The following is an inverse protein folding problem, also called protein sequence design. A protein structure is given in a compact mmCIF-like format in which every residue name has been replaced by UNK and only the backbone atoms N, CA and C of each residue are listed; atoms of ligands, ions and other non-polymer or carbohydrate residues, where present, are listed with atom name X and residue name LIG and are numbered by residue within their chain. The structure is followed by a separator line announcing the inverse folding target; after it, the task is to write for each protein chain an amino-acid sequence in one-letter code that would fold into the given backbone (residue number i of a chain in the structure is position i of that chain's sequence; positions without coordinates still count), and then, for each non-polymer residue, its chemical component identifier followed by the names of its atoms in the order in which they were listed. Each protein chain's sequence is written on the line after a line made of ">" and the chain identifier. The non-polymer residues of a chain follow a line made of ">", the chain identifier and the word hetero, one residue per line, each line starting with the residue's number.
data_IF_147938129859
#
_entry.id   IF_147938129859
#
_cell.length_a   1.000
_cell.length_b   1.000
_cell.length_c   1.000
_cell.angle_alpha   90.00
_cell.angle_beta   90.00
_cell.angle_gamma   90.00
#
_symmetry.space_group_name_H-M   'P 1'
#
loop_
_entity.id
_entity.type
_entity.pdbx_description
1 polymer ?
#
# COMPACT_ATOMS: atom_id res chain seq x y z
N UNK A 1 -18.01 4.35 5.93
CA UNK A 1 -19.04 3.19 5.64
C UNK A 1 -18.22 2.36 6.94
N UNK A 2 -19.49 1.55 7.60
CA UNK A 2 -18.70 0.59 8.27
C UNK A 2 -18.93 -0.32 7.67
N UNK A 3 -18.35 -1.62 7.78
CA UNK A 3 -17.90 -2.78 6.74
C UNK A 3 -18.89 -3.88 7.64
N UNK A 4 -19.69 -5.04 6.94
CA UNK A 4 -20.22 -5.85 7.70
C UNK A 4 -19.20 -6.73 8.82
N UNK A 5 -19.70 -7.55 9.67
CA UNK A 5 -19.33 -8.63 10.10
C UNK A 5 -18.13 -9.80 9.33
N UNK A 6 -19.22 -10.17 8.02
CA UNK A 6 -18.47 -10.96 7.31
C UNK A 6 -17.55 -10.30 6.62
N UNK A 7 -17.67 -9.00 5.96
CA UNK A 7 -16.58 -7.86 5.15
C UNK A 7 -15.41 -8.07 6.08
N UNK A 8 -15.46 -7.49 7.35
CA UNK A 8 -14.64 -7.68 8.35
C UNK A 8 -13.78 -8.88 8.30
N UNK A 9 -14.44 -10.14 8.42
CA UNK A 9 -13.44 -11.19 8.54
C UNK A 9 -12.72 -11.87 7.02
N UNK A 10 -13.61 -11.48 6.28
CA UNK A 10 -13.19 -11.81 4.60
C UNK A 10 -11.79 -10.59 4.42
N UNK A 11 -11.84 -9.05 4.94
CA UNK A 11 -10.48 -8.61 5.09
C UNK A 11 -9.46 -9.15 5.65
N UNK A 12 -9.84 -9.39 6.87
CA UNK A 12 -8.53 -10.44 8.12
C UNK A 12 -7.98 -11.13 7.11
N UNK A 13 -9.17 -12.08 5.99
CA UNK A 13 -8.26 -13.11 5.91
C UNK A 13 -7.17 -13.00 4.60
N UNK A 14 -7.52 -11.11 3.85
CA UNK A 14 -6.93 -11.04 2.65
C UNK A 14 -5.81 -10.12 3.50
N UNK A 15 -5.53 -10.16 4.40
CA UNK A 15 -4.48 -8.91 5.11
C UNK A 15 -3.41 -9.99 5.45
N UNK A 16 -4.21 -11.30 6.00
CA UNK A 16 -3.12 -12.54 6.25
C UNK A 16 -2.58 -13.77 5.47
N UNK A 17 -3.29 -13.31 4.24
CA UNK A 17 -2.90 -14.43 2.80
C UNK A 17 -2.00 -14.21 2.16
N UNK A 18 -2.29 -12.38 1.82
CA UNK A 18 -1.39 -11.56 1.30
C UNK A 18 0.56 -11.76 1.10
N UNK A 19 0.92 -11.92 -0.44
CA UNK A 19 0.18 -12.36 -1.67
C UNK A 19 -0.91 -13.15 -2.04
N UNK A 20 -2.30 -12.92 -2.31
CA UNK A 20 -2.82 -14.29 -2.34
C UNK A 20 -3.81 -14.29 -3.60
N UNK A 21 -4.34 -15.28 -4.41
CA UNK A 21 -5.07 -15.34 -5.85
C UNK A 21 -6.65 -15.45 -5.39
N UNK A 22 -7.02 -15.48 -6.52
CA UNK A 22 -8.88 -15.86 -5.96
C UNK A 22 -8.92 -17.14 -5.77
N UNK A 23 -8.29 -18.41 -6.32
CA UNK A 23 -8.45 -19.42 -6.10
C UNK A 23 -8.20 -19.89 -4.64
N UNK A 24 -7.20 -19.37 -3.64
CA UNK A 24 -6.71 -19.28 -2.59
C UNK A 24 -7.81 -19.30 -1.25
N UNK A 25 -8.29 -17.55 -2.14
CA UNK A 25 -10.00 -17.14 -1.05
C UNK A 25 -11.13 -18.03 -1.36
N UNK A 26 -11.24 -18.37 -2.88
CA UNK A 26 -12.34 -19.31 -2.95
C UNK A 26 -12.56 -20.39 -2.16
N UNK A 27 -11.71 -21.36 -1.91
CA UNK A 27 -11.47 -22.32 -1.25
C UNK A 27 -11.64 -22.46 0.39
N UNK A 28 -11.06 -20.94 0.63
CA UNK A 28 -11.62 -20.42 1.98
C UNK A 28 -12.54 -20.10 2.69
N UNK A 29 -13.34 -18.91 1.56
CA UNK A 29 -14.41 -18.31 1.31
C UNK A 29 -15.40 -19.10 1.20
N UNK A 30 -15.42 -20.37 0.45
CA UNK A 30 -16.76 -21.26 0.23
C UNK A 30 -17.66 -21.34 -1.03
N UNK A 31 -16.45 -20.12 -1.38
CA UNK A 31 -17.58 -19.34 -3.26
C UNK A 31 -17.36 -20.24 -4.38
N UNK A 32 -18.85 -20.41 -5.05
CA UNK A 32 -18.35 -21.26 -5.92
C UNK A 32 -17.04 -21.09 -7.43
N UNK A 33 -16.73 -20.00 -7.51
CA UNK A 33 -15.70 -19.71 -8.35
C UNK A 33 -15.11 -18.54 -7.71
N UNK A 34 -13.67 -18.50 -8.45
CA UNK A 34 -12.61 -16.80 -8.50
C UNK A 34 -13.49 -16.02 -8.77
N UNK A 35 -14.62 -16.14 -9.66
CA UNK A 35 -15.03 -14.89 -10.26
C UNK A 35 -16.05 -14.58 -9.41
N UNK A 36 -16.57 -15.74 -8.49
CA UNK A 36 -17.66 -14.95 -7.22
C UNK A 36 -16.54 -14.35 -6.22
N UNK A 37 -15.24 -14.95 -5.97
CA UNK A 37 -14.49 -14.09 -5.03
C UNK A 37 -14.36 -12.34 -5.81
N UNK A 38 -14.01 -12.38 -7.34
CA UNK A 38 -13.92 -11.00 -7.38
C UNK A 38 -14.80 -10.05 -7.92
N UNK A 39 -15.89 -10.54 -7.67
CA UNK A 39 -17.69 -10.01 -7.70
C UNK A 39 -17.51 -9.28 -6.04
N UNK A 40 -17.34 -10.17 -5.40
CA UNK A 40 -17.65 -9.58 -3.83
C UNK A 40 -16.67 -8.59 -3.70
N UNK A 41 -15.21 -9.22 -3.93
CA UNK A 41 -14.07 -8.37 -3.70
C UNK A 41 -14.46 -6.96 -4.46
N UNK A 42 -14.93 -6.81 -5.56
CA UNK A 42 -15.35 -5.12 -6.52
C UNK A 42 -16.90 -4.71 -5.37
N UNK A 43 -17.70 -5.02 -4.92
CA UNK A 43 -18.92 -4.48 -4.64
C UNK A 43 -18.85 -4.50 -3.26
N UNK A 44 -17.83 -4.81 -1.73
CA UNK A 44 -17.47 -5.13 -0.69
C UNK A 44 -16.61 -4.29 -0.23
N UNK A 45 -15.25 -4.75 -1.00
CA UNK A 45 -13.86 -4.50 -0.28
C UNK A 45 -13.40 -3.80 -1.64
N UNK A 46 -14.00 -3.17 -2.36
CA UNK A 46 -12.96 -2.79 -3.63
C UNK A 46 -11.55 -1.26 -3.16
N UNK A 47 -11.84 -0.83 -1.95
CA UNK A 47 -11.04 0.65 -1.56
C UNK A 47 -10.37 -0.08 -0.59
N UNK A 48 -10.21 -1.72 -0.25
CA UNK A 48 -9.59 -1.99 0.80
C UNK A 48 -8.72 -3.06 0.21
N UNK A 49 -8.26 -3.28 -1.28
CA UNK A 49 -7.44 -4.45 -1.96
C UNK A 49 -7.28 -4.01 -2.93
N UNK A 50 -6.11 -4.56 -3.60
CA UNK A 50 -5.16 -3.87 -4.88
C UNK A 50 -4.99 -5.16 -5.80
N UNK A 51 -4.50 -5.35 -6.67
CA UNK A 51 -3.65 -6.26 -7.78
C UNK A 51 -2.58 -5.99 -7.79
N UNK A 52 -1.49 -6.75 -7.53
CA UNK A 52 0.28 -5.98 -7.87
C UNK A 52 0.52 -6.63 -9.51
N UNK A 53 1.53 -6.55 -9.75
CA UNK A 53 2.02 -6.98 -11.31
C UNK A 53 2.15 -8.31 -11.71
N UNK A 54 1.98 -9.07 -10.71
CA UNK A 54 1.57 -11.06 -10.79
C UNK A 54 0.72 -11.03 -10.80
N UNK A 55 -0.62 -10.06 -10.57
CA UNK A 55 -1.75 -10.40 -10.87
C UNK A 55 -2.38 -10.83 -9.33
N UNK A 56 -1.44 -10.81 -8.16
CA UNK A 56 -1.67 -11.24 -6.68
C UNK A 56 -2.29 -10.16 -6.36
N UNK A 57 -3.69 -10.69 -5.49
CA UNK A 57 -4.30 -9.55 -4.40
C UNK A 57 -3.46 -9.42 -3.01
N UNK A 58 -3.38 -8.02 -2.81
CA UNK A 58 -2.90 -7.26 -1.47
C UNK A 58 -4.03 -6.18 -0.76
N UNK A 59 -3.83 -6.26 0.36
CA UNK A 59 -4.58 -5.50 1.03
C UNK A 59 -4.07 -4.46 1.27
N UNK A 60 -4.69 -3.04 1.27
CA UNK A 60 -4.31 -1.49 1.55
C UNK A 60 -3.76 -1.68 2.82
N UNK A 61 -3.05 -0.51 2.78
CA UNK A 61 -2.79 -0.33 4.50
C UNK A 61 -3.79 0.32 5.29
N UNK A 62 -5.03 0.69 4.70
CA UNK A 62 -5.90 1.04 5.46
C UNK A 62 -6.55 -0.46 5.88
N UNK A 63 -6.79 -1.13 4.78
CA UNK A 63 -7.33 -2.47 5.45
C UNK A 63 -6.95 -3.52 6.28
N UNK A 64 -5.86 -2.71 6.35
CA UNK A 64 -4.82 -3.92 7.66
C UNK A 64 -5.07 -2.82 8.98
N UNK A 65 -5.03 -1.55 8.85
CA UNK A 65 -5.32 -0.55 10.10
C UNK A 65 -6.75 -1.21 10.69
N UNK A 66 -7.32 -1.22 9.82
CA UNK A 66 -9.02 -1.98 10.04
C UNK A 66 -9.13 -3.27 10.16
N UNK A 67 -8.35 -4.43 10.10
CA UNK A 67 -8.19 -5.51 10.18
C UNK A 67 -7.57 -5.35 11.62
N UNK A 68 -6.20 -4.76 11.77
CA UNK A 68 -5.29 -4.65 13.33
C UNK A 68 -5.75 -4.26 14.30
N UNK A 69 -7.37 -3.66 14.22
CA UNK A 69 -8.05 -3.10 15.26
C UNK A 69 -8.06 -4.06 15.95
N UNK A 70 -8.56 -5.76 15.83
CA UNK A 70 -9.18 -6.85 16.65
C UNK A 70 -7.52 -7.79 16.93
N UNK A 71 -6.78 -7.63 16.41
CA UNK A 71 -5.47 -8.48 16.98
C UNK A 71 -4.37 -7.34 16.90
N UNK A 72 -3.63 -6.84 18.54
CA UNK A 72 -2.52 -6.31 18.28
C UNK A 72 -1.42 -6.86 18.37
N UNK A 73 -0.56 -5.59 17.94
CA UNK A 73 0.89 -5.62 17.69
C UNK A 73 1.30 -6.14 16.51
N UNK A 74 1.42 -6.45 15.43
CA UNK A 74 2.12 -6.19 13.79
C UNK A 74 1.18 -5.15 13.02
N UNK A 75 2.14 -4.10 12.83
CA UNK A 75 1.88 -3.36 11.70
C UNK A 75 2.13 -3.85 10.15
N UNK A 76 1.22 -3.73 9.71
CA UNK A 76 0.97 -4.44 8.24
C UNK A 76 2.48 -4.42 7.53
N UNK A 77 2.50 -5.83 7.07
CA UNK A 77 3.91 -5.79 6.22
C UNK A 77 3.32 -5.85 4.97
N UNK A 78 4.12 -4.41 4.54
CA UNK A 78 4.30 -3.97 2.95
C UNK A 78 5.26 -4.19 2.12
N UNK A 79 4.92 -4.82 1.30
CA UNK A 79 6.18 -5.60 0.50
C UNK A 79 6.41 -4.35 -0.54
N UNK A 80 7.80 -3.91 -0.56
CA UNK A 80 7.81 -2.34 -1.48
C UNK A 80 9.22 -2.97 -2.80
N UNK A 81 9.13 -2.46 -3.68
CA UNK A 81 10.59 -2.40 -4.53
C UNK A 81 11.93 -2.00 -4.03
N UNK A 82 13.67 -2.00 -3.96
CA UNK A 82 14.25 -0.80 -3.86
C UNK A 82 13.99 0.59 -3.77
N UNK A 83 13.89 0.84 -5.33
CA UNK A 83 13.17 1.91 -5.15
C UNK A 83 12.03 2.62 -4.49
N UNK A 84 11.19 1.74 -4.14
CA UNK A 84 9.80 2.57 -3.59
C UNK A 84 10.47 2.63 -1.68
N UNK A 85 11.45 1.72 -1.24
CA UNK A 85 11.96 1.77 0.10
C UNK A 85 12.77 3.48 0.19
N UNK A 86 13.95 2.83 -0.94
CA UNK A 86 14.21 4.58 -1.00
C UNK A 86 13.32 6.17 -0.79
N UNK A 87 12.17 6.04 -1.44
CA UNK A 87 11.40 7.07 -1.64
C UNK A 87 10.88 7.14 -1.13
N UNK A 88 10.49 6.20 -0.01
CA UNK A 88 9.53 5.68 1.70
C UNK A 88 10.31 6.13 2.71
N UNK A 89 12.15 6.14 2.70
CA UNK A 89 12.95 6.65 3.68
C UNK A 89 13.00 8.10 3.52
N UNK A 90 12.91 9.12 2.99
CA UNK A 90 12.82 10.25 2.99
C UNK A 90 11.63 11.49 2.78
N UNK A 91 10.72 10.45 2.02
CA UNK A 91 9.13 11.36 1.63
C UNK A 91 8.83 11.93 2.96
N UNK A 92 8.20 13.27 3.54
CA UNK A 92 7.30 13.78 4.50
C UNK A 92 6.37 12.77 5.29
N UNK A 93 6.99 12.81 6.23
CA UNK A 93 5.48 12.68 7.03
C UNK A 93 4.34 12.94 7.20
N UNK A 94 3.33 12.37 8.25
CA UNK A 94 1.96 12.47 7.93
C UNK A 94 1.90 13.98 8.74
N UNK A 95 2.31 14.43 9.54
CA UNK A 95 2.37 15.83 10.05
C UNK A 95 3.22 16.87 9.10
N UNK A 96 3.93 16.37 8.81
CA UNK A 96 5.12 17.05 8.23
C UNK A 96 4.68 17.86 6.67
N UNK A 97 4.77 19.05 5.99
CA UNK A 97 4.68 19.56 5.09
C UNK A 97 4.88 18.53 3.67
N UNK A 98 4.12 18.28 2.57
CA UNK A 98 3.74 17.64 1.48
C UNK A 98 4.77 18.25 0.63
N UNK A 99 5.49 17.26 -0.24
CA UNK A 99 6.89 17.44 -1.11
C UNK A 99 6.30 17.06 -2.39
N UNK A 100 7.30 17.74 -3.41
CA UNK A 100 7.05 17.49 -4.63
C UNK A 100 7.85 16.67 -5.31
N UNK A 101 7.55 16.24 -6.71
CA UNK A 101 8.38 14.72 -6.62
C UNK A 101 10.04 14.90 -6.92
N UNK A 102 10.24 16.28 -7.23
CA UNK A 102 11.62 17.10 -7.50
C UNK A 102 12.55 17.09 -6.45
N UNK A 103 11.39 18.09 -5.46
CA UNK A 103 11.92 17.59 -3.58
C UNK A 103 12.28 16.20 -3.22
N UNK A 104 11.78 15.41 -3.35
CA UNK A 104 11.90 13.50 -2.68
C UNK A 104 12.49 13.77 -4.02
N UNK A 105 13.23 13.46 -4.93
CA UNK A 105 14.53 13.03 -5.64
C UNK A 105 15.29 13.69 -5.28
N UNK A 106 15.63 14.92 -5.33
CA UNK A 106 16.56 15.40 -4.35
C UNK A 106 16.96 15.18 -2.83
N UNK A 107 16.08 14.60 -2.13
CA UNK A 107 15.89 14.34 -0.85
C UNK A 107 16.71 12.71 -1.00
N UNK A 108 16.64 12.07 -1.72
CA UNK A 108 16.46 10.45 -2.10
C UNK A 108 18.07 10.68 -2.60
N UNK A 109 18.44 11.59 -3.40
CA UNK A 109 19.77 11.88 -4.22
C UNK A 109 20.97 12.09 -2.48
N UNK A 110 20.36 12.87 -1.49
CA UNK A 110 21.00 13.40 -1.08
C UNK A 110 21.24 12.78 0.17
N UNK A 111 19.99 11.73 0.42
CA UNK A 111 20.52 10.74 1.88
C UNK A 111 21.18 9.20 1.44
N UNK A 112 20.66 8.75 -0.20
CA UNK A 112 21.31 7.41 -0.42
C UNK A 112 22.24 7.69 -1.25
N UNK A 113 22.48 8.28 -2.10
CA UNK A 113 23.31 8.88 -3.02
C UNK A 113 23.81 7.80 -3.89
N UNK A 114 24.99 7.05 -3.86
CA UNK A 114 25.36 5.59 -4.77
C UNK A 114 24.01 4.69 -5.17
N UNK A 115 22.81 4.56 -4.17
CA UNK A 115 21.71 3.73 -4.03
C UNK A 115 21.09 4.22 -4.98
N UNK A 116 21.17 5.36 -4.78
CA UNK A 116 20.06 6.49 -6.09
C UNK A 116 20.57 6.22 -7.11
N UNK A 117 21.61 6.02 -7.65
CA UNK A 117 22.45 6.39 -8.97
C UNK A 117 21.54 5.66 -9.90
N UNK A 118 21.27 6.77 -11.19
CA UNK A 118 20.31 6.19 -12.24
C UNK A 118 18.96 6.47 -11.81
N UNK A 119 18.29 6.79 -10.79
CA UNK A 119 16.74 7.32 -10.32
C UNK A 119 16.81 8.98 -11.17
N UNK A 120 15.56 8.89 -11.91
CA UNK A 120 15.06 9.88 -12.31
C UNK A 120 13.73 10.55 -11.62
N UNK A 121 13.33 11.46 -12.18
CA UNK A 121 11.89 12.00 -11.67
C UNK A 121 10.53 11.05 -12.04
N UNK A 122 11.17 10.15 -13.23
CA UNK A 122 10.46 9.22 -13.91
C UNK A 122 10.02 7.90 -13.05
N UNK A 123 11.11 7.69 -12.63
CA UNK A 123 11.12 6.67 -11.44
C UNK A 123 10.80 6.70 -9.95
N UNK A 124 11.20 7.79 -9.62
CA UNK A 124 10.53 8.72 -8.01
C UNK A 124 8.96 8.79 -8.21
N UNK A 125 8.21 9.23 -9.53
CA UNK A 125 6.56 9.56 -9.93
C UNK A 125 6.22 7.85 -9.81
N UNK A 126 6.89 7.07 -10.16
CA UNK A 126 6.27 5.68 -10.73
C UNK A 126 6.03 5.54 -9.25
N UNK A 127 7.06 5.24 -8.55
CA UNK A 127 7.57 4.62 -6.86
C UNK A 127 6.37 5.77 -6.11
N UNK A 128 6.47 6.79 -6.18
CA UNK A 128 4.97 7.54 -5.28
C UNK A 128 4.00 7.32 -5.57
N UNK A 129 4.04 6.50 -6.97
CA UNK A 129 2.02 6.55 -7.63
C UNK A 129 1.84 5.09 -7.13
N UNK A 130 2.88 4.34 -6.99
CA UNK A 130 3.00 2.70 -6.14
C UNK A 130 2.48 2.84 -4.66
N UNK A 131 3.69 3.74 -3.99
CA UNK A 131 2.87 4.14 -2.71
C UNK A 131 1.57 4.45 -2.65
N UNK A 132 0.91 5.36 -3.20
CA UNK A 132 -0.13 6.19 -3.40
C UNK A 132 -0.91 4.79 -3.17
N UNK A 133 -0.62 3.91 -4.32
CA UNK A 133 -1.72 2.68 -4.96
C UNK A 133 -2.36 1.65 -3.27
N UNK A 134 -1.00 1.73 -2.67
CA UNK A 134 -0.55 1.01 -1.52
C UNK A 134 -1.32 1.53 0.13
N UNK A 135 -2.13 2.99 -0.30
CA UNK A 135 -2.66 3.46 0.51
C UNK A 135 -1.29 4.56 1.89
N UNK A 136 -0.12 4.17 0.98
CA UNK A 136 1.05 4.94 1.99
C UNK A 136 1.23 6.08 1.91
N UNK A 137 1.00 6.87 1.07
CA UNK A 137 0.88 8.03 0.66
C UNK A 137 -0.09 8.81 0.45
N UNK A 138 -0.71 10.00 0.82
CA UNK A 138 -1.46 10.75 0.15
C UNK A 138 -0.77 11.75 -1.15
N UNK A 139 -1.54 12.66 -1.87
CA UNK A 139 -1.74 13.48 -2.75
C UNK A 139 -2.21 14.79 -2.38
N UNK A 140 -1.76 15.92 -2.14
CA UNK A 140 -2.61 17.22 -2.13
C UNK A 140 -2.34 17.65 -3.50
N UNK A 141 -3.20 18.14 -3.88
CA UNK A 141 -3.47 19.04 -5.25
C UNK A 141 -3.47 20.45 -5.29
N UNK A 142 -2.00 20.68 -5.52
CA UNK A 142 -1.66 22.41 -5.04
C UNK A 142 -1.59 22.82 -6.94
N UNK A 143 -0.70 23.59 -7.06
CA UNK A 143 0.33 24.09 -8.58
C UNK A 143 0.76 22.85 -9.23
N UNK A 144 1.27 22.05 -8.67
CA UNK A 144 1.66 20.54 -8.94
C UNK A 144 1.48 19.78 -7.37
N UNK A 145 1.25 18.44 -8.28
CA UNK A 145 0.96 17.41 -7.15
C UNK A 145 1.87 17.45 -6.07
N UNK A 146 1.50 17.31 -5.07
CA UNK A 146 2.58 17.41 -3.57
C UNK A 146 2.17 15.94 -2.90
N UNK A 147 3.07 14.99 -2.00
CA UNK A 147 2.81 13.91 -1.74
C UNK A 147 3.51 13.65 -0.07
N UNK A 148 2.65 13.06 0.61
CA UNK A 148 3.12 12.61 2.63
C UNK A 148 2.69 11.27 2.43
N UNK A 149 3.74 10.71 3.56
CA UNK A 149 2.86 9.57 4.56
C UNK A 149 1.53 10.19 4.59
N UNK A 150 0.42 8.72 4.80
CA UNK A 150 -0.96 9.22 4.99
C UNK A 150 -0.63 8.42 6.43
N UNK A 151 0.17 7.66 6.86
CA UNK A 151 0.31 7.24 8.24
C UNK A 151 2.46 7.37 9.31
N UNK A 152 1.68 7.25 10.41
CA UNK A 152 3.40 7.53 10.94
C UNK A 152 4.52 6.39 10.35
N UNK A 153 5.52 6.46 10.06
CA UNK A 153 6.73 5.80 9.39
C UNK A 153 6.78 4.72 10.56
N UNK A 154 6.77 4.49 11.64
CA UNK A 154 7.00 3.21 12.62
C UNK A 154 5.74 2.45 12.44
N UNK A 155 4.60 3.08 11.77
CA UNK A 155 2.74 1.96 11.81
C UNK A 155 3.33 1.29 10.83
N UNK A 156 4.29 1.31 9.36
CA UNK A 156 4.32 0.61 8.42
C UNK A 156 5.41 -0.64 8.24
N UNK A 157 5.09 -1.24 8.42
CA UNK A 157 6.07 -2.39 8.33
C UNK A 157 6.78 -3.34 7.13
N UNK A 158 7.84 -3.00 6.73
CA UNK A 158 8.71 -2.86 4.92
C UNK A 158 8.76 -4.54 4.77
N UNK A 159 8.34 -4.93 3.97
CA UNK A 159 8.22 -6.62 3.51
C UNK A 159 9.36 -6.31 2.20
N UNK A 160 10.73 -7.14 2.41
CA UNK A 160 11.60 -7.35 1.23
C UNK A 160 10.89 -8.51 0.35
N UNK A 161 11.51 -7.92 -1.07
CA UNK A 161 11.48 -9.06 -2.05
C UNK A 161 12.74 -9.87 -2.06
#
# INVERSE_FOLDING_TARGET
>A
MTLSAEAHERLADLVALQPTKNSDLQDRWGLDSGSAVHQYLESHLREYYYRDEDSMIRATAEASTLVGDDDADEAPAVHMSDTERLVFDVIAGPEDRSQSVVSVLHAVQDEHGADADGLDAGGVRRALQTLKRKGIIEVENRTVPTFRLAVPRQEVTVADD
#
